data_IF_005377034239
#
_entry.id   IF_005377034239
#
_cell.length_a   1.000
_cell.length_b   1.000
_cell.length_c   1.000
_cell.angle_alpha   90.00
_cell.angle_beta   90.00
_cell.angle_gamma   90.00
#
_symmetry.space_group_name_H-M   'P 1'
#
loop_
_entity.id
_entity.type
_entity.pdbx_description
1 polymer ?
#
# COMPACT_ATOMS: atom_id res chain seq x y z
N UNK A 1 -15.24 11.87 -4.51
CA UNK A 1 -14.80 10.94 -4.31
C UNK A 1 -13.33 10.52 -4.57
N UNK A 2 -13.16 10.70 -6.64
CA UNK A 2 -11.59 10.22 -7.13
C UNK A 2 -11.01 11.30 -6.81
N UNK A 3 -10.99 12.39 -6.10
CA UNK A 3 -10.25 13.52 -6.10
C UNK A 3 -9.22 12.83 -4.42
N UNK A 4 -9.88 11.99 -3.66
CA UNK A 4 -9.25 11.84 -2.62
C UNK A 4 -8.06 10.85 -2.84
N UNK A 5 -8.47 9.57 -3.47
CA UNK A 5 -7.50 8.79 -4.21
C UNK A 5 -6.31 9.00 -4.62
N UNK A 6 -6.70 10.73 -5.74
CA UNK A 6 -5.47 11.12 -6.53
C UNK A 6 -4.80 11.72 -5.83
N UNK A 7 -4.90 12.21 -4.34
CA UNK A 7 -4.51 13.25 -3.35
C UNK A 7 -3.51 12.15 -2.40
N UNK A 8 -3.94 11.05 -2.05
CA UNK A 8 -3.32 9.99 -1.12
C UNK A 8 -2.07 9.61 -2.02
N UNK A 9 -2.46 9.84 -3.19
CA UNK A 9 -1.41 8.87 -4.40
C UNK A 9 -0.30 9.88 -4.41
N UNK A 10 -0.89 11.06 -4.33
CA UNK A 10 0.10 12.29 -5.04
C UNK A 10 1.40 12.40 -3.41
N UNK A 11 0.66 12.53 -2.03
CA UNK A 11 1.63 12.21 -1.16
C UNK A 11 2.37 11.21 -0.93
N UNK A 12 1.56 9.52 -1.15
CA UNK A 12 2.15 8.72 -1.26
C UNK A 12 3.48 8.78 -2.02
N UNK A 13 3.54 9.87 -3.71
CA UNK A 13 4.82 9.19 -4.37
C UNK A 13 5.77 10.40 -4.25
N UNK A 14 5.09 11.53 -3.31
CA UNK A 14 6.25 12.54 -2.69
C UNK A 14 7.56 12.35 -1.60
N UNK A 15 6.95 10.90 -1.36
CA UNK A 15 7.52 9.94 0.14
C UNK A 15 7.29 10.52 1.08
N UNK A 16 6.02 11.09 1.35
CA UNK A 16 5.46 11.39 2.54
C UNK A 16 4.69 10.16 3.12
N UNK A 17 5.26 9.77 4.20
CA UNK A 17 4.67 8.56 4.99
C UNK A 17 3.43 8.45 5.86
N UNK A 18 2.67 9.71 5.55
CA UNK A 18 1.20 9.82 6.16
C UNK A 18 0.11 9.71 4.85
N UNK A 19 1.04 9.86 3.73
CA UNK A 19 0.44 9.34 2.19
C UNK A 19 0.38 7.51 1.77
N UNK A 20 1.56 6.72 2.32
CA UNK A 20 1.51 6.00 2.86
C UNK A 20 0.80 4.99 3.99
N UNK A 21 0.29 5.40 5.20
CA UNK A 21 -0.43 5.25 6.25
C UNK A 21 -1.97 5.65 5.85
N UNK A 22 -2.59 6.83 5.05
CA UNK A 22 -3.59 6.59 4.51
C UNK A 22 -3.88 5.97 3.40
N UNK A 23 -2.77 5.07 2.54
CA UNK A 23 -3.24 4.17 1.97
C UNK A 23 -3.42 2.98 2.32
N UNK A 24 -2.53 2.28 3.14
CA UNK A 24 -2.57 1.49 4.42
C UNK A 24 -4.21 0.98 4.86
N UNK A 25 -4.53 2.05 5.57
CA UNK A 25 -5.95 2.16 6.33
C UNK A 25 -6.85 2.06 5.61
N UNK A 26 -6.97 2.29 4.42
CA UNK A 26 -8.19 2.45 3.30
C UNK A 26 -7.69 0.93 2.91
N UNK A 27 -6.78 0.45 2.05
CA UNK A 27 -6.70 -0.51 1.57
C UNK A 27 -6.18 -2.43 1.78
N UNK A 28 -5.72 -1.98 2.97
CA UNK A 28 -5.34 -3.14 4.05
C UNK A 28 -6.29 -3.75 4.32
N UNK A 29 -7.68 -3.55 4.83
CA UNK A 29 -8.84 -4.08 5.01
C UNK A 29 -9.47 -5.02 3.75
N UNK A 30 -9.69 -4.51 2.89
CA UNK A 30 -10.49 -4.72 1.31
C UNK A 30 -9.46 -6.23 0.94
N UNK A 31 -8.14 -5.73 0.65
CA UNK A 31 -6.99 -6.16 0.23
C UNK A 31 -6.83 -8.00 1.16
N UNK A 32 -6.80 -7.77 2.33
CA UNK A 32 -6.84 -8.77 3.40
C UNK A 32 -8.03 -9.58 2.98
N UNK A 33 -9.30 -9.26 2.85
CA UNK A 33 -10.57 -9.88 2.51
C UNK A 33 -10.52 -10.13 1.16
N UNK A 34 -9.65 -9.87 0.33
CA UNK A 34 -9.63 -10.21 -0.99
C UNK A 34 -8.44 -11.47 -0.94
N UNK A 35 -7.18 -11.40 -0.48
CA UNK A 35 -6.33 -12.09 -0.66
C UNK A 35 -6.89 -13.54 0.82
N UNK A 36 -7.54 -13.01 1.51
CA UNK A 36 -8.40 -14.63 2.39
C UNK A 36 -9.23 -15.09 1.43
N UNK A 37 -9.52 -15.06 0.11
CA UNK A 37 -10.09 -15.74 -0.67
C UNK A 37 -9.25 -17.22 -1.57
N UNK A 38 -7.64 -16.33 -1.43
CA UNK A 38 -6.24 -17.56 -1.87
C UNK A 38 -5.72 -18.26 -0.96
N UNK A 39 -5.83 -17.43 0.69
CA UNK A 39 -5.47 -18.15 1.79
C UNK A 39 -6.49 -19.05 2.03
N UNK A 40 -6.13 -20.24 3.25
CA UNK A 40 -7.11 -20.94 4.11
C UNK A 40 -6.94 -20.45 5.33
N UNK A 41 -5.79 -19.52 5.39
CA UNK A 41 -5.55 -18.69 6.84
C UNK A 41 -5.87 -17.54 6.58
N UNK A 42 -6.53 -16.94 7.51
CA UNK A 42 -6.07 -14.94 7.58
C UNK A 42 -4.67 -14.72 7.93
N UNK A 43 -4.16 -15.38 8.88
CA UNK A 43 -2.62 -14.88 9.10
C UNK A 43 -1.86 -15.20 7.67
N UNK A 44 -2.21 -16.01 7.10
CA UNK A 44 -1.33 -16.14 5.61
C UNK A 44 -1.76 -14.66 4.75
N UNK A 45 -3.33 -14.44 4.97
CA UNK A 45 -3.21 -13.02 4.11
C UNK A 45 -2.86 -12.20 4.54
N UNK A 46 -2.79 -11.96 5.69
CA UNK A 46 -2.25 -10.73 6.55
C UNK A 46 -0.58 -10.37 6.27
N UNK A 47 -0.06 -11.50 6.26
CA UNK A 47 1.46 -11.42 6.07
C UNK A 47 1.68 -10.86 4.75
N UNK A 48 0.85 -11.85 3.74
CA UNK A 48 1.34 -11.21 2.31
C UNK A 48 0.64 -9.76 1.94
N UNK A 49 -0.21 -9.56 2.49
CA UNK A 49 -0.50 -7.81 2.56
C UNK A 49 0.46 -7.16 2.73
N UNK A 50 0.93 -7.56 4.15
CA UNK A 50 2.16 -6.43 5.12
C UNK A 50 3.20 -6.67 3.65
N UNK A 51 3.70 -7.48 3.45
CA UNK A 51 5.02 -7.92 2.62
C UNK A 51 4.41 -6.85 0.91
N UNK A 52 3.28 -7.08 0.98
CA UNK A 52 3.25 -6.05 -0.16
C UNK A 52 3.16 -4.48 -0.50
N UNK A 53 2.89 -4.51 0.69
CA UNK A 53 3.06 -2.70 1.12
C UNK A 53 4.04 -2.44 2.01
N UNK A 54 5.45 -3.34 2.07
CA UNK A 54 6.36 -2.75 2.72
C UNK A 54 7.04 -2.96 1.20
N UNK A 55 7.33 -3.66 0.28
CA UNK A 55 7.51 -4.06 -1.21
C UNK A 55 7.41 -2.43 -1.87
N UNK A 56 5.64 -2.24 -1.54
CA UNK A 56 5.42 -1.17 -2.26
C UNK A 56 5.73 0.51 -1.78
N UNK A 57 6.16 0.35 -0.79
CA UNK A 57 7.36 1.33 0.39
C UNK A 57 8.74 1.28 0.10
N UNK A 58 9.18 0.21 0.07
CA UNK A 58 10.59 -0.18 -0.20
C UNK A 58 11.01 0.58 -1.50
N UNK A 59 10.47 0.12 -2.79
CA UNK A 59 9.69 0.39 -3.73
C UNK A 59 9.95 2.41 -4.22
N UNK A 60 8.98 2.65 -3.89
CA UNK A 60 8.81 4.68 -3.42
C UNK A 60 10.06 4.87 -2.40
N UNK A 61 10.58 4.21 -1.87
CA UNK A 61 11.82 5.19 -0.83
C UNK A 61 13.02 4.63 -1.84
N UNK A 62 13.03 3.66 -2.59
CA UNK A 62 14.49 3.55 -3.52
C UNK A 62 14.34 3.92 -4.79
N UNK A 63 13.41 4.31 -5.32
CA UNK A 63 12.96 5.06 -6.72
C UNK A 63 12.80 6.71 -6.16
N UNK A 64 13.81 7.52 -5.98
CA UNK A 64 14.30 8.15 -6.48
C UNK A 64 13.67 8.54 -8.02
N UNK A 65 12.62 9.43 -7.78
CA UNK A 65 12.09 9.30 -9.30
C UNK A 65 12.95 10.19 -10.50
N UNK A 66 13.62 10.88 -9.86
CA UNK A 66 14.69 11.79 -9.96
C UNK A 66 16.05 11.49 -10.72
N UNK A 67 15.89 9.94 -10.51
CA UNK A 67 17.80 9.85 -11.53
C UNK A 67 17.08 9.02 -12.60
N UNK A 68 16.98 9.30 -13.67
CA UNK A 68 17.14 8.70 -15.03
C UNK A 68 17.11 9.83 -15.67
#
# INVERSE_FOLDING_TARGET
>A
MANQEQEIIRMFKSGDQDGLRLLFDLYYAPLCAYAHKYFDSLDQAEDIVQEAFITLWEKNSRCNWSSR
#
